data_IF_338201423860
#
_entry.id   IF_338201423860
#
_cell.length_a   1.000
_cell.length_b   1.000
_cell.length_c   1.000
_cell.angle_alpha   90.00
_cell.angle_beta   90.00
_cell.angle_gamma   90.00
#
_symmetry.space_group_name_H-M   'P 1'
#
loop_
_entity.id
_entity.type
_entity.pdbx_description
1 polymer ?
#
# COMPACT_ATOMS: atom_id res chain seq x y z
N UNK A 1 45.96 -8.11 45.39
CA UNK A 1 45.03 -7.35 44.89
C UNK A 1 44.63 -8.12 43.77
N UNK A 2 43.78 -8.74 43.73
CA UNK A 2 42.51 -9.08 43.03
C UNK A 2 42.24 -8.21 42.26
N UNK A 3 41.89 -7.87 41.41
CA UNK A 3 40.43 -8.88 40.76
C UNK A 3 40.69 -9.29 39.10
N UNK A 4 40.18 -10.83 38.92
CA UNK A 4 40.59 -11.05 37.54
C UNK A 4 39.13 -11.10 36.22
N UNK A 5 38.96 -11.31 35.27
CA UNK A 5 38.02 -11.22 34.56
C UNK A 5 37.16 -10.02 33.60
N UNK A 6 37.07 -9.73 32.24
CA UNK A 6 36.62 -10.30 31.28
C UNK A 6 36.70 -9.51 30.17
N UNK A 7 37.22 -10.13 28.93
CA UNK A 7 36.81 -9.40 27.53
C UNK A 7 35.37 -9.36 27.34
N UNK A 8 35.15 -7.78 27.28
CA UNK A 8 33.79 -7.43 27.33
C UNK A 8 33.65 -7.52 25.68
N UNK A 9 33.14 -8.37 25.03
CA UNK A 9 32.56 -8.98 23.98
C UNK A 9 31.40 -8.19 23.78
N UNK A 10 31.77 -7.19 22.65
CA UNK A 10 29.94 -6.21 22.72
C UNK A 10 29.55 -7.30 21.57
N UNK A 11 29.15 -8.23 22.27
CA UNK A 11 27.81 -8.95 21.14
C UNK A 11 26.82 -7.85 21.15
N UNK A 12 26.81 -7.74 19.17
CA UNK A 12 25.52 -7.37 19.04
C UNK A 12 25.04 -8.25 18.99
N UNK A 13 24.10 -7.13 19.78
CA UNK A 13 22.75 -8.53 19.72
C UNK A 13 22.12 -7.75 18.54
N UNK A 14 21.80 -8.68 17.87
CA UNK A 14 21.05 -9.57 16.65
C UNK A 14 19.42 -9.31 17.57
N UNK A 15 18.80 -7.93 16.55
CA UNK A 15 17.58 -8.03 16.88
C UNK A 15 16.62 -9.23 16.48
N UNK A 16 16.25 -9.68 17.57
CA UNK A 16 15.52 -11.22 17.20
C UNK A 16 14.13 -10.55 16.53
N UNK A 17 13.72 -11.63 15.16
CA UNK A 17 12.98 -11.34 14.19
C UNK A 17 11.64 -11.22 14.58
N UNK A 18 11.30 -9.67 15.55
CA UNK A 18 9.76 -9.81 15.72
C UNK A 18 8.71 -9.09 14.19
N UNK A 19 8.54 -10.69 13.76
CA UNK A 19 7.34 -10.31 12.58
C UNK A 19 7.13 -9.23 12.11
N UNK A 20 8.33 -8.51 11.66
CA UNK A 20 8.34 -6.94 10.99
C UNK A 20 8.41 -7.29 9.37
N UNK A 21 7.17 -7.53 8.90
CA UNK A 21 6.48 -7.51 7.64
C UNK A 21 7.32 -6.32 7.47
N UNK A 22 8.53 -6.15 6.02
CA UNK A 22 8.93 -4.63 5.62
C UNK A 22 7.54 -4.26 4.90
N UNK A 23 6.63 -3.19 5.42
CA UNK A 23 5.75 -3.17 4.51
C UNK A 23 6.03 -2.08 3.61
N UNK A 24 6.02 -2.14 2.14
CA UNK A 24 5.90 -1.10 0.75
C UNK A 24 5.31 0.23 1.10
N UNK A 25 5.92 0.84 1.44
CA UNK A 25 5.53 2.37 1.56
C UNK A 25 5.17 3.23 0.12
N UNK A 26 4.51 3.44 0.02
CA UNK A 26 4.36 4.60 -1.33
C UNK A 26 4.30 6.01 -1.54
N UNK A 27 4.77 6.57 -2.22
CA UNK A 27 4.79 8.21 -2.04
C UNK A 27 4.13 8.92 -3.07
N UNK A 28 3.11 9.43 -2.21
CA UNK A 28 1.87 10.16 -2.99
C UNK A 28 2.25 11.28 -3.54
N UNK A 29 1.77 11.14 -4.93
CA UNK A 29 2.44 12.47 -6.15
C UNK A 29 0.70 13.13 -6.79
N UNK A 30 0.40 13.20 -5.28
CA UNK A 30 -0.76 13.93 -6.06
C UNK A 30 -0.52 15.76 -6.43
N UNK A 31 -0.46 16.40 -7.05
CA UNK A 31 -0.88 17.64 -7.52
C UNK A 31 -1.36 18.71 -6.84
N UNK A 32 -0.65 19.33 -5.83
CA UNK A 32 -0.71 20.81 -5.04
C UNK A 32 -1.11 22.44 -6.34
N UNK A 33 -2.04 22.43 -5.17
CA UNK A 33 -2.06 23.94 -5.83
C UNK A 33 -1.35 25.11 -6.57
N UNK A 34 -0.12 24.76 -5.70
CA UNK A 34 1.04 25.56 -5.93
C UNK A 34 2.17 24.78 -6.90
N UNK A 35 1.58 23.81 -7.38
CA UNK A 35 2.59 23.21 -8.64
C UNK A 35 3.38 21.72 -8.03
N UNK A 36 3.83 22.07 -7.03
CA UNK A 36 4.51 20.98 -6.06
C UNK A 36 3.35 18.98 -6.25
N UNK A 37 3.66 18.10 -5.62
CA UNK A 37 3.34 16.90 -5.33
C UNK A 37 3.12 16.79 -3.62
N UNK A 38 2.66 16.30 -3.37
CA UNK A 38 2.10 15.45 -2.20
C UNK A 38 3.25 15.51 -1.16
N UNK A 39 4.07 13.72 -2.01
CA UNK A 39 5.60 13.77 -1.67
C UNK A 39 5.36 12.93 -0.19
N UNK A 40 4.62 13.16 0.54
CA UNK A 40 4.08 12.26 1.31
C UNK A 40 3.61 10.75 1.72
N UNK A 41 4.75 10.10 2.47
CA UNK A 41 4.79 8.42 2.33
C UNK A 41 3.60 7.96 2.92
N UNK A 42 3.54 6.62 2.96
CA UNK A 42 2.01 6.32 3.17
C UNK A 42 1.68 4.67 2.24
N UNK A 43 1.29 3.87 3.59
CA UNK A 43 1.11 2.44 3.55
C UNK A 43 0.17 2.35 2.59
N UNK A 44 -0.25 1.04 1.78
CA UNK A 44 -1.50 0.70 0.88
C UNK A 44 -2.70 1.15 1.28
N UNK A 45 -2.47 0.25 3.00
CA UNK A 45 -4.29 0.42 3.13
C UNK A 45 -4.51 1.55 3.74
N UNK A 46 -3.62 2.19 4.36
CA UNK A 46 -3.69 3.80 4.70
C UNK A 46 -4.04 4.73 3.56
N UNK A 47 -4.30 4.54 1.73
CA UNK A 47 -4.25 5.30 1.10
C UNK A 47 -5.92 6.02 1.28
N UNK A 48 -6.73 5.55 1.67
CA UNK A 48 -7.98 6.06 1.71
C UNK A 48 -8.23 7.03 3.44
N UNK A 49 -7.37 7.18 4.00
CA UNK A 49 -6.95 7.94 5.34
C UNK A 49 -6.29 8.86 4.71
N UNK A 50 -5.16 8.88 4.04
CA UNK A 50 -4.39 9.73 3.64
C UNK A 50 -5.09 10.76 2.05
N UNK A 51 -5.76 10.10 1.37
CA UNK A 51 -6.84 11.02 0.55
C UNK A 51 -7.60 11.81 1.04
N UNK A 52 -8.18 11.57 2.19
CA UNK A 52 -9.17 11.95 3.34
C UNK A 52 -8.28 13.12 3.92
N UNK A 53 -7.30 12.86 4.11
CA UNK A 53 -6.71 13.96 5.65
C UNK A 53 -5.56 15.11 4.69
N UNK A 54 -5.26 14.67 3.63
CA UNK A 54 -4.23 15.55 2.89
C UNK A 54 -4.74 16.17 1.58
N UNK A 55 -5.48 15.85 1.09
CA UNK A 55 -6.79 15.86 -0.49
C UNK A 55 -7.98 16.34 0.21
N UNK A 56 -8.39 16.36 1.49
CA UNK A 56 -9.79 16.96 1.39
C UNK A 56 -11.02 15.69 1.04
N UNK A 57 -10.82 15.00 0.03
CA UNK A 57 -11.99 14.04 -0.15
C UNK A 57 -13.08 13.25 0.65
N UNK A 58 -13.68 13.84 1.14
CA UNK A 58 -14.83 13.84 1.67
C UNK A 58 -16.49 13.74 1.05
N UNK A 59 -16.85 12.92 1.96
CA UNK A 59 -18.47 12.85 1.25
C UNK A 59 -19.21 11.74 1.30
N UNK A 60 -19.91 11.18 0.75
CA UNK A 60 -20.65 9.53 0.32
C UNK A 60 -20.49 9.35 -1.43
N UNK A 61 -21.24 8.55 -2.27
CA UNK A 61 -20.39 8.31 -2.89
C UNK A 61 -21.09 8.59 -4.08
N UNK A 62 -22.12 9.75 -4.18
CA UNK A 62 -22.79 10.74 -5.21
C UNK A 62 -21.66 12.21 -5.60
N UNK A 63 -20.38 11.91 -4.61
CA UNK A 63 -19.50 13.28 -4.76
C UNK A 63 -18.57 12.39 -5.71
N UNK A 64 -18.22 13.13 -7.03
CA UNK A 64 -17.27 12.73 -8.10
C UNK A 64 -15.81 13.57 -7.68
N UNK A 65 -15.02 12.89 -8.16
CA UNK A 65 -13.82 13.71 -7.79
C UNK A 65 -12.58 13.70 -8.89
N UNK A 66 -12.10 14.60 -9.30
CA UNK A 66 -11.02 14.62 -10.17
C UNK A 66 -9.97 13.73 -9.50
N UNK A 67 -9.39 13.08 -10.40
CA UNK A 67 -7.65 12.36 -9.83
C UNK A 67 -6.91 13.27 -10.44
N UNK A 68 -5.99 14.26 -8.99
CA UNK A 68 -4.97 15.09 -9.69
C UNK A 68 -3.63 14.29 -9.60
N UNK A 69 -3.52 13.44 -9.77
CA UNK A 69 -2.38 12.56 -9.79
C UNK A 69 -1.27 12.60 -11.17
N UNK A 70 -0.17 12.93 -11.07
CA UNK A 70 0.52 13.24 -12.23
C UNK A 70 -0.16 13.68 -13.40
N UNK A 71 -0.84 14.41 -13.86
CA UNK A 71 -1.47 14.67 -15.33
C UNK A 71 -2.63 13.81 -15.47
N UNK A 72 -3.02 12.92 -13.98
CA UNK A 72 -4.38 12.46 -14.54
C UNK A 72 -5.73 13.52 -14.39
N UNK A 73 -6.65 13.06 -15.66
CA UNK A 73 -7.93 14.05 -15.57
C UNK A 73 -8.87 12.79 -15.28
N UNK A 74 -8.62 12.00 -14.50
CA UNK A 74 -9.85 10.78 -14.93
C UNK A 74 -11.31 11.50 -13.48
N UNK A 75 -12.07 11.22 -13.65
CA UNK A 75 -13.00 11.75 -12.94
C UNK A 75 -14.23 10.08 -12.19
N UNK A 76 -13.80 10.06 -11.16
CA UNK A 76 -14.24 8.92 -10.46
C UNK A 76 -15.09 9.55 -9.02
N UNK A 77 -16.16 8.51 -8.68
CA UNK A 77 -16.39 8.81 -7.04
C UNK A 77 -15.66 8.13 -6.46
N UNK A 78 -16.03 8.94 -5.26
CA UNK A 78 -14.89 8.41 -3.73
C UNK A 78 -14.37 6.76 -3.92
N UNK A 79 -15.31 6.14 -4.03
CA UNK A 79 -15.61 4.69 -3.43
C UNK A 79 -13.85 3.75 -4.84
N UNK A 80 -14.45 4.81 -5.74
CA UNK A 80 -13.50 4.29 -7.03
C UNK A 80 -12.06 4.64 -7.26
N UNK A 81 -12.32 6.19 -6.11
CA UNK A 81 -10.75 6.65 -6.32
C UNK A 81 -9.48 5.97 -6.25
N UNK A 82 -9.85 5.64 -4.63
CA UNK A 82 -8.68 4.44 -3.96
C UNK A 82 -8.28 3.44 -4.25
N UNK A 83 -9.08 2.48 -5.58
CA UNK A 83 -8.93 1.84 -6.86
C UNK A 83 -8.40 2.05 -7.79
N UNK A 84 -8.68 3.25 -8.02
CA UNK A 84 -8.03 3.78 -9.50
C UNK A 84 -6.71 4.15 -9.05
N UNK A 85 -6.73 4.60 -8.15
CA UNK A 85 -4.92 5.22 -7.72
C UNK A 85 -4.33 3.85 -7.24
N UNK A 86 -4.82 3.34 -6.48
CA UNK A 86 -3.92 1.58 -6.63
C UNK A 86 -3.81 0.90 -7.88
N UNK A 87 -4.37 0.57 -8.49
CA UNK A 87 -3.68 0.39 -9.80
C UNK A 87 -3.06 0.89 -10.81
N UNK A 88 -3.70 2.19 -11.56
CA UNK A 88 -3.68 3.39 -12.42
C UNK A 88 -1.58 3.97 -11.91
N UNK A 89 -1.63 4.23 -10.91
CA UNK A 89 -0.43 5.04 -10.45
C UNK A 89 0.36 3.98 -9.49
N UNK A 90 -0.08 3.47 -8.51
CA UNK A 90 0.72 2.43 -7.66
C UNK A 90 1.08 1.26 -8.49
N UNK A 91 0.25 0.83 -9.61
CA UNK A 91 0.39 -0.39 -10.28
C UNK A 91 0.92 -1.87 -9.28
N UNK A 92 -0.33 -1.38 -8.40
CA UNK A 92 -0.81 -2.42 -7.46
C UNK A 92 -1.41 -3.78 -8.36
N UNK A 93 -0.63 -4.96 -8.15
CA UNK A 93 -0.77 -5.88 -8.61
C UNK A 93 -1.23 -7.43 -7.99
N UNK A 94 -1.91 -8.14 -7.53
CA UNK A 94 -2.71 -9.25 -6.64
C UNK A 94 -2.34 -10.57 -7.44
N UNK A 95 -0.22 -11.45 -7.48
CA UNK A 95 -0.80 -12.33 -8.25
C UNK A 95 -1.62 -13.57 -7.74
N UNK A 96 -1.61 -14.46 -8.37
CA UNK A 96 -2.30 -16.11 -7.44
C UNK A 96 -0.91 -16.37 -7.11
N UNK A 97 -0.73 -17.28 -5.66
CA UNK A 97 0.54 -18.33 -5.86
C UNK A 97 0.31 -19.32 -6.29
N UNK A 98 -0.34 -19.63 -7.12
CA UNK A 98 -0.50 -21.18 -7.50
C UNK A 98 -0.43 -21.23 -8.81
N UNK A 99 -1.04 -20.10 -9.41
CA UNK A 99 -0.96 -20.22 -11.14
C UNK A 99 -0.06 -19.24 -12.01
N UNK A 100 0.29 -18.38 -11.22
CA UNK A 100 0.93 -16.66 -11.18
C UNK A 100 0.09 -16.06 -12.24
N UNK A 101 -1.00 -16.27 -12.05
CA UNK A 101 -1.81 -15.22 -12.91
C UNK A 101 -1.95 -13.97 -12.05
N UNK A 102 -2.19 -12.79 -12.71
CA UNK A 102 -1.88 -11.33 -11.98
C UNK A 102 -3.66 -10.46 -11.90
N UNK A 103 -3.89 -10.10 -11.11
CA UNK A 103 -5.11 -9.38 -10.78
C UNK A 103 -4.74 -7.85 -10.62
N UNK A 104 -5.77 -7.11 -10.96
CA UNK A 104 -5.81 -6.13 -10.76
C UNK A 104 -6.72 -5.50 -9.49
N UNK A 105 -7.32 -6.86 -8.84
CA UNK A 105 -8.60 -6.21 -7.44
C UNK A 105 -8.23 -7.78 -6.99
N UNK A 106 -7.64 -7.26 -5.53
CA UNK A 106 -7.61 -8.57 -4.39
C UNK A 106 -8.56 -9.48 -4.37
N UNK A 107 -9.99 -8.92 -4.55
CA UNK A 107 -11.16 -9.85 -4.34
C UNK A 107 -11.40 -11.02 -6.01
N UNK A 108 -10.68 -10.67 -6.88
CA UNK A 108 -10.72 -11.25 -7.86
C UNK A 108 -9.62 -12.25 -7.67
N UNK A 109 -8.71 -11.52 -7.49
CA UNK A 109 -7.26 -13.00 -7.22
C UNK A 109 -7.93 -13.63 -5.65
N UNK A 110 -8.42 -13.69 -4.72
CA UNK A 110 -9.31 -14.24 -3.76
C UNK A 110 -10.26 -15.11 -4.55
N UNK A 111 -11.38 -14.59 -5.52
CA UNK A 111 -12.39 -15.29 -5.51
C UNK A 111 -11.48 -16.43 -6.81
N UNK A 112 -10.69 -16.19 -7.80
CA UNK A 112 -10.23 -17.15 -8.79
C UNK A 112 -9.29 -17.98 -7.39
N UNK A 113 -8.74 -17.64 -6.62
CA UNK A 113 -8.00 -18.47 -5.44
C UNK A 113 -9.14 -19.93 -4.94
N UNK A 114 -10.12 -18.89 -4.53
CA UNK A 114 -11.21 -19.95 -3.88
C UNK A 114 -11.95 -21.29 -4.95
N UNK A 115 -11.68 -20.93 -5.77
CA UNK A 115 -12.76 -21.94 -7.13
C UNK A 115 -11.53 -22.76 -7.47
N UNK A 116 -10.29 -22.35 -7.49
CA UNK A 116 -9.15 -23.52 -8.16
C UNK A 116 -8.98 -24.53 -6.46
N UNK A 117 -9.11 -23.77 -5.31
CA UNK A 117 -8.74 -24.76 -4.28
C UNK A 117 -10.31 -26.11 -4.29
N UNK A 118 -11.05 -25.81 -5.40
CA UNK A 118 -12.42 -26.92 -4.87
C UNK A 118 -12.26 -27.71 -5.79
N UNK A 119 -11.06 -27.78 -6.98
CA UNK A 119 -11.05 -28.57 -7.69
C UNK A 119 -9.75 -29.98 -7.58
N UNK A 120 -9.67 -29.91 -6.62
CA UNK A 120 -8.45 -30.35 -5.69
C UNK A 120 -9.21 -31.16 -4.46
N UNK A 121 -10.08 -31.89 -4.48
CA UNK A 121 -10.69 -32.66 -3.33
C UNK A 121 -11.26 -33.83 -4.73
#
# INVERSE_FOLDING_TARGET
MSHNLASNDFAFLEPEPSGYTFEQMNECRWRRPDGSHCSYPFLDHELSAHLREYHGIRGGDKFHVCCSWEDCTQELNKENLSRHVKGTHLKVAYPCDTCNKTFTREYNRNSHQAIFSVQQQ
#
